data_IF_677071211808
#
_entry.id   IF_677071211808
#
_cell.length_a   1.000
_cell.length_b   1.000
_cell.length_c   1.000
_cell.angle_alpha   90.00
_cell.angle_beta   90.00
_cell.angle_gamma   90.00
#
_symmetry.space_group_name_H-M   'P 1'
#
loop_
_entity.id
_entity.type
_entity.pdbx_description
1 polymer ?
#
# COMPACT_ATOMS: atom_id res chain seq x y z
N UNK A 1 3.05 12.00 6.40
CA UNK A 1 3.09 10.44 7.06
C UNK A 1 3.94 9.52 6.47
N UNK A 2 4.75 8.99 6.65
CA UNK A 2 5.14 7.62 6.19
C UNK A 2 5.13 6.67 7.37
N UNK A 3 4.47 5.53 6.29
CA UNK A 3 4.55 4.02 7.44
C UNK A 3 5.32 3.56 6.32
N UNK A 4 6.37 2.50 7.57
CA UNK A 4 7.79 1.73 6.92
C UNK A 4 6.82 0.45 7.79
N UNK A 5 6.66 -0.54 6.45
CA UNK A 5 6.25 -2.07 6.91
C UNK A 5 7.42 -2.90 5.90
N UNK A 6 8.40 -1.66 5.41
CA UNK A 6 9.52 -3.00 4.27
C UNK A 6 9.65 -4.13 5.22
N UNK A 7 10.02 -4.71 6.47
CA UNK A 7 10.25 -5.46 7.03
C UNK A 7 9.12 -6.79 7.13
N UNK A 8 8.12 -6.62 7.07
CA UNK A 8 7.23 -7.03 7.22
C UNK A 8 6.60 -7.62 6.28
N UNK A 9 6.80 -9.03 5.92
CA UNK A 9 7.38 -9.84 4.61
C UNK A 9 6.03 -10.85 4.58
N UNK A 10 5.10 -11.04 5.69
CA UNK A 10 4.03 -11.88 5.83
C UNK A 10 2.77 -11.21 6.20
N UNK A 11 2.70 -10.29 5.51
CA UNK A 11 1.21 -9.62 6.28
C UNK A 11 0.00 -9.97 5.14
N UNK A 12 -1.52 -10.56 5.96
CA UNK A 12 -2.10 -11.02 4.88
C UNK A 12 -3.25 -10.09 4.90
N UNK A 13 -3.70 -9.03 5.61
CA UNK A 13 -4.73 -8.43 5.75
C UNK A 13 -4.64 -6.93 6.09
N UNK A 14 -5.34 -6.09 5.82
CA UNK A 14 -5.12 -4.52 5.81
C UNK A 14 -6.93 -4.00 7.02
N UNK A 15 -6.87 -3.94 7.97
CA UNK A 15 -7.85 -3.62 8.67
C UNK A 15 -8.92 -3.00 7.53
N UNK A 16 -10.72 -3.17 7.89
CA UNK A 16 -11.00 -1.94 7.23
C UNK A 16 -10.98 -0.66 8.25
N UNK A 17 -10.76 0.47 6.95
CA UNK A 17 -10.55 1.66 7.02
C UNK A 17 -9.67 2.12 7.60
N UNK A 18 -8.62 1.47 8.13
CA UNK A 18 -7.49 1.70 8.56
C UNK A 18 -6.18 2.16 8.22
N UNK A 19 -6.56 3.11 6.69
CA UNK A 19 -6.19 4.69 6.76
C UNK A 19 -6.96 5.49 5.93
N UNK A 20 -8.76 4.95 6.34
CA UNK A 20 -9.42 6.09 5.71
C UNK A 20 -9.21 7.32 6.19
N UNK A 21 -9.11 8.04 5.14
CA UNK A 21 -9.56 9.56 4.42
C UNK A 21 -7.72 10.08 5.31
N UNK A 22 -6.95 9.46 5.18
CA UNK A 22 -5.36 9.61 5.88
C UNK A 22 -5.20 10.42 4.86
N UNK A 23 -4.74 11.88 4.45
CA UNK A 23 -4.85 12.33 3.73
C UNK A 23 -3.39 12.73 3.89
N UNK A 24 -2.61 12.60 5.13
CA UNK A 24 -1.44 13.35 4.96
C UNK A 24 -0.24 11.62 4.89
N UNK A 25 -1.06 10.41 4.62
CA UNK A 25 -0.38 9.42 3.88
C UNK A 25 0.30 10.03 2.77
N UNK A 26 1.39 9.86 2.90
CA UNK A 26 2.12 10.43 1.21
C UNK A 26 3.18 8.85 1.20
N UNK A 27 3.65 8.14 1.70
CA UNK A 27 4.19 6.92 1.77
C UNK A 27 4.40 5.92 2.36
N UNK A 28 3.91 4.63 1.79
CA UNK A 28 3.87 3.19 2.41
C UNK A 28 4.93 2.52 1.56
N UNK A 29 5.52 2.02 2.32
CA UNK A 29 6.72 0.89 2.07
C UNK A 29 5.76 -0.44 3.12
N UNK A 30 5.97 -1.53 1.90
CA UNK A 30 5.72 -3.04 2.40
C UNK A 30 6.34 -3.78 2.13
N UNK A 31 7.11 -4.81 2.57
CA UNK A 31 8.05 -6.36 2.33
C UNK A 31 6.87 -7.09 1.98
N UNK A 32 5.56 -7.53 1.53
CA UNK A 32 5.08 -8.78 1.12
C UNK A 32 4.79 -8.78 -0.22
N UNK A 33 5.32 -10.16 -0.94
CA UNK A 33 5.31 -10.18 -2.05
C UNK A 33 4.08 -10.39 -2.48
N UNK A 34 3.59 -11.26 -1.81
CA UNK A 34 1.71 -11.25 -2.45
C UNK A 34 0.92 -10.16 -1.81
N UNK A 35 -0.24 -9.32 -2.46
CA UNK A 35 -0.60 -8.09 -1.91
C UNK A 35 -1.52 -8.78 -0.97
N UNK A 36 -1.27 -8.27 0.31
CA UNK A 36 -2.93 -8.30 1.81
C UNK A 36 -4.23 -7.94 1.21
N UNK A 37 -5.37 -8.61 1.58
CA UNK A 37 -6.58 -8.40 1.51
C UNK A 37 -6.59 -7.02 1.78
N UNK A 38 -7.50 -6.06 1.44
CA UNK A 38 -7.59 -4.66 2.26
C UNK A 38 -8.93 -4.82 2.89
N UNK A 39 -9.10 -4.34 3.28
CA UNK A 39 -10.67 -4.26 4.31
C UNK A 39 -11.26 -3.10 3.38
N UNK A 40 -12.51 -3.14 3.67
CA UNK A 40 -13.50 -2.01 2.88
C UNK A 40 -12.89 -0.68 3.13
N UNK A 41 -12.65 0.19 2.12
CA UNK A 41 -12.02 1.36 2.34
C UNK A 41 -11.03 1.64 3.20
N UNK A 42 -9.97 0.95 3.22
CA UNK A 42 -8.78 0.75 4.17
C UNK A 42 -7.84 2.10 3.39
N UNK A 43 -7.92 1.99 2.46
CA UNK A 43 -7.60 3.26 1.50
C UNK A 43 -7.42 4.42 0.98
N UNK A 44 -9.26 4.62 1.36
CA UNK A 44 -10.39 5.44 0.43
C UNK A 44 -9.76 6.93 1.59
N UNK A 45 -9.29 8.13 0.37
CA UNK A 45 -9.12 9.33 0.60
C UNK A 45 -7.98 9.82 1.04
N UNK A 46 -6.93 8.61 0.62
CA UNK A 46 -5.64 9.17 1.26
C UNK A 46 -5.05 10.21 0.45
N UNK A 47 -3.70 10.14 0.87
CA UNK A 47 -3.12 12.06 -0.17
C UNK A 47 -2.84 11.53 -1.94
N UNK A 48 -3.62 12.68 -2.48
CA UNK A 48 -3.64 12.07 -4.32
C UNK A 48 -2.05 12.06 -4.56
N UNK A 49 -0.96 12.41 -3.79
CA UNK A 49 0.55 12.11 -4.43
C UNK A 49 0.91 10.86 -3.38
N UNK A 50 0.27 10.18 -3.11
CA UNK A 50 0.73 8.83 -1.91
C UNK A 50 1.50 8.25 -3.22
N UNK A 51 2.79 7.67 -2.50
CA UNK A 51 3.46 6.30 -3.22
C UNK A 51 3.59 5.14 -2.31
N UNK A 52 3.36 3.57 -3.13
CA UNK A 52 3.14 2.94 -2.73
C UNK A 52 4.49 2.32 -3.18
N UNK A 53 5.52 1.49 -2.03
CA UNK A 53 6.74 0.62 -2.52
C UNK A 53 6.42 -0.14 -2.05
N UNK A 54 6.68 -1.21 -2.73
CA UNK A 54 6.63 -3.10 -2.53
C UNK A 54 7.86 -3.87 -3.18
N UNK A 55 8.12 -5.06 -2.90
CA UNK A 55 8.93 -5.91 -3.30
C UNK A 55 9.08 -5.46 -4.58
N UNK A 56 10.95 -5.57 -5.22
CA UNK A 56 10.96 -5.67 -6.25
C UNK A 56 10.05 -6.51 -7.23
N UNK A 57 9.76 -6.14 -8.43
CA UNK A 57 8.53 -7.34 -9.27
C UNK A 57 7.33 -7.50 -9.12
N UNK A 58 6.96 -6.83 -7.72
CA UNK A 58 5.43 -7.31 -7.09
C UNK A 58 4.31 -5.98 -7.69
N UNK A 59 5.27 -4.50 -8.26
CA UNK A 59 4.02 -3.94 -8.37
C UNK A 59 3.27 -3.86 -9.26
N UNK A 60 3.03 -5.05 -10.24
CA UNK A 60 2.39 -5.32 -11.21
C UNK A 60 1.03 -6.36 -10.22
N UNK A 61 1.39 -6.69 -9.48
CA UNK A 61 0.25 -7.47 -8.80
C UNK A 61 -0.64 -6.52 -7.73
N UNK A 62 0.21 -5.51 -6.92
CA UNK A 62 -0.01 -4.65 -5.95
C UNK A 62 -1.50 -3.91 -6.91
N UNK A 63 -0.91 -3.17 -8.21
CA UNK A 63 -1.49 -2.44 -9.12
C UNK A 63 -2.81 -3.17 -9.51
N UNK A 64 -3.00 -4.60 -9.66
CA UNK A 64 -4.62 -5.53 -9.87
C UNK A 64 -5.16 -5.67 -8.55
N UNK A 65 -4.73 -5.52 -7.20
CA UNK A 65 -5.61 -5.66 -6.52
C UNK A 65 -6.84 -4.90 -6.12
N UNK A 66 -7.58 -4.93 -5.64
CA UNK A 66 -8.34 -4.04 -4.86
C UNK A 66 -7.93 -3.20 -3.61
N UNK A 67 -8.15 -2.18 -3.33
CA UNK A 67 -7.58 -1.35 -2.26
C UNK A 67 -5.74 -0.33 -2.87
N UNK A 68 -5.13 -1.43 -2.88
CA UNK A 68 -3.96 -0.88 -3.52
C UNK A 68 -4.01 0.06 -4.18
N UNK A 69 -4.66 0.12 -5.55
CA UNK A 69 -5.03 0.85 -6.53
C UNK A 69 -5.35 2.21 -6.09
N UNK A 70 -5.57 2.82 -4.73
CA UNK A 70 -6.01 3.61 -4.47
C UNK A 70 -4.49 4.31 -3.98
N UNK A 71 -3.45 4.59 -4.17
CA UNK A 71 -1.81 4.91 -4.01
C UNK A 71 -2.34 5.18 -5.71
N UNK A 72 -1.04 7.30 -5.65
CA UNK A 72 -0.84 7.65 -6.84
C UNK A 72 -0.02 6.78 -7.59
N UNK A 73 0.74 6.12 -6.69
CA UNK A 73 2.02 5.58 -7.68
C UNK A 73 2.26 4.45 -7.06
N UNK A 74 3.08 3.55 -7.64
CA UNK A 74 3.07 2.21 -6.92
C UNK A 74 4.52 1.26 -7.57
N UNK A 75 5.35 1.38 -7.07
CA UNK A 75 6.66 1.11 -7.65
C UNK A 75 7.53 0.41 -6.34
N UNK A 76 9.10 -0.05 -6.93
CA UNK A 76 9.44 -0.89 -6.39
C UNK A 76 10.47 -0.36 -4.96
N UNK A 77 10.28 -0.89 -4.13
CA UNK A 77 11.28 -0.93 -3.14
C UNK A 77 13.16 -0.29 -3.51
N UNK A 78 13.06 -0.82 -4.41
CA UNK A 78 14.69 -0.66 -5.16
C UNK A 78 14.67 0.18 -6.15
N UNK A 79 13.55 1.41 -6.15
CA UNK A 79 13.18 2.37 -7.00
C UNK A 79 13.71 3.85 -6.27
#
# INVERSE_FOLDING_TARGET
>A
MTVDMSACTQVETIGEYAFYEDSKLRLFKIGTETPPTCGISAFYGINLYSVLKVPSGCADAYKAKSGWREFASITGLDE
#
